data_IF_602461077954
#
_entry.id   IF_602461077954
#
_cell.length_a   1.000
_cell.length_b   1.000
_cell.length_c   1.000
_cell.angle_alpha   90.00
_cell.angle_beta   90.00
_cell.angle_gamma   90.00
#
_symmetry.space_group_name_H-M   'P 1'
#
loop_
_entity.id
_entity.type
_entity.pdbx_description
1 polymer ?
#
# COMPACT_ATOMS: atom_id res chain seq x y z
N UNK A 1 -31.67 -14.83 1.71
CA UNK A 1 -32.23 -13.00 1.86
C UNK A 1 -31.29 -12.67 2.57
N UNK A 2 -30.77 -12.75 3.86
CA UNK A 2 -30.04 -11.94 4.63
C UNK A 2 -28.92 -12.17 3.62
N UNK A 3 -28.12 -13.34 2.86
CA UNK A 3 -26.99 -13.55 2.71
C UNK A 3 -26.82 -12.82 1.20
N UNK A 4 -27.88 -12.33 0.39
CA UNK A 4 -27.69 -11.77 -0.39
C UNK A 4 -28.16 -9.96 -0.73
N UNK A 5 -29.17 -9.70 0.86
CA UNK A 5 -28.76 -8.16 1.19
C UNK A 5 -27.43 -7.72 1.92
N UNK A 6 -26.56 -8.67 2.30
CA UNK A 6 -25.14 -8.44 2.55
C UNK A 6 -24.16 -8.31 1.30
N UNK A 7 -24.53 -9.28 0.23
CA UNK A 7 -23.74 -8.75 -0.54
C UNK A 7 -24.29 -7.89 -1.66
N UNK A 8 -25.59 -6.98 -1.13
CA UNK A 8 -25.54 -5.88 -1.79
C UNK A 8 -25.38 -4.16 -1.10
N UNK A 9 -24.66 -4.93 -0.17
CA UNK A 9 -24.13 -3.48 0.88
C UNK A 9 -22.88 -2.93 0.09
N UNK A 10 -23.10 -1.96 -0.45
CA UNK A 10 -21.98 -0.93 -1.32
C UNK A 10 -20.52 -1.49 -0.74
N UNK A 11 -20.67 -1.44 0.87
CA UNK A 11 -19.09 -1.66 1.41
C UNK A 11 -18.36 -2.80 0.96
N UNK A 12 -19.26 -3.93 0.79
CA UNK A 12 -18.60 -5.17 0.41
C UNK A 12 -18.36 -5.44 -1.10
N UNK A 13 -18.51 -4.58 -1.89
CA UNK A 13 -18.25 -4.25 -3.70
C UNK A 13 -16.88 -3.83 -3.76
N UNK A 14 -16.48 -2.86 -2.64
CA UNK A 14 -15.49 -2.15 -1.95
C UNK A 14 -14.31 -2.89 -2.13
N UNK A 15 -14.08 -4.37 -1.57
CA UNK A 15 -13.25 -4.75 -1.35
C UNK A 15 -13.14 -5.96 -2.72
N UNK A 16 -13.70 -6.50 -3.64
CA UNK A 16 -13.22 -6.72 -4.96
C UNK A 16 -12.51 -6.14 -5.73
N UNK A 17 -13.43 -4.33 -5.45
CA UNK A 17 -12.72 -3.66 -6.64
C UNK A 17 -11.37 -3.49 -6.40
N UNK A 18 -11.00 -3.35 -4.84
CA UNK A 18 -9.81 -2.55 -4.61
C UNK A 18 -8.70 -3.52 -4.36
N UNK A 19 -9.05 -5.02 -4.51
CA UNK A 19 -8.23 -5.96 -4.92
C UNK A 19 -7.79 -5.93 -6.42
N UNK A 20 -8.89 -5.72 -7.17
CA UNK A 20 -8.71 -5.89 -8.43
C UNK A 20 -7.90 -4.66 -9.09
N UNK A 21 -7.95 -3.36 -8.19
CA UNK A 21 -7.45 -1.95 -8.92
C UNK A 21 -5.85 -2.63 -8.16
N UNK A 22 -5.76 -3.22 -7.04
CA UNK A 22 -4.19 -3.66 -6.36
C UNK A 22 -3.80 -4.29 -7.17
N UNK A 23 -4.34 -5.23 -7.81
CA UNK A 23 -3.86 -6.28 -8.95
C UNK A 23 -3.01 -5.49 -10.38
N UNK A 24 -3.90 -4.83 -10.53
CA UNK A 24 -3.87 -3.91 -12.12
C UNK A 24 -2.95 -3.02 -11.80
N UNK A 25 -2.59 -2.68 -10.61
CA UNK A 25 -1.31 -1.68 -10.12
C UNK A 25 0.08 -2.47 -10.33
N UNK A 26 -0.03 -3.34 -9.41
CA UNK A 26 0.95 -4.58 -9.33
C UNK A 26 0.92 -5.49 -10.68
N UNK A 27 0.73 -5.59 -11.42
CA UNK A 27 0.87 -6.14 -13.14
C UNK A 27 1.26 -5.02 -13.70
N UNK A 28 0.65 -3.56 -14.03
CA UNK A 28 1.15 -2.80 -14.68
C UNK A 28 2.52 -2.04 -14.87
N UNK A 29 3.53 -2.74 -13.38
CA UNK A 29 4.71 -2.19 -13.77
C UNK A 29 4.93 -0.57 -13.10
N UNK A 30 3.47 -0.35 -12.52
CA UNK A 30 3.43 1.42 -11.87
C UNK A 30 4.17 1.18 -10.69
N UNK A 31 4.20 1.00 -10.13
CA UNK A 31 5.44 0.26 -8.28
C UNK A 31 6.44 0.69 -9.20
N UNK A 32 7.44 0.12 -9.95
CA UNK A 32 8.51 0.52 -10.47
C UNK A 32 8.93 1.36 -11.17
N UNK A 33 8.44 1.93 -11.62
CA UNK A 33 8.43 3.75 -12.17
C UNK A 33 8.06 4.16 -11.53
N UNK A 34 6.56 4.19 -10.33
CA UNK A 34 6.88 5.42 -9.36
C UNK A 34 8.09 5.03 -8.37
N UNK A 35 8.50 4.11 -8.23
CA UNK A 35 9.69 3.79 -6.87
C UNK A 35 10.91 4.91 -8.05
N UNK A 36 11.37 4.24 -9.46
CA UNK A 36 12.05 5.06 -9.65
C UNK A 36 12.54 6.77 -10.10
N UNK A 37 10.88 7.57 -10.31
CA UNK A 37 10.63 8.13 -10.56
C UNK A 37 10.49 9.47 -8.59
N UNK A 38 10.24 8.54 -7.87
CA UNK A 38 10.61 9.29 -6.28
C UNK A 38 11.72 9.46 -5.91
N UNK A 39 12.43 8.00 -5.99
CA UNK A 39 13.73 7.77 -6.39
C UNK A 39 14.43 8.81 -6.81
N UNK A 40 14.75 9.22 -8.31
CA UNK A 40 15.34 10.27 -8.83
C UNK A 40 14.69 11.64 -7.97
N UNK A 41 13.33 12.41 -7.50
CA UNK A 41 12.64 13.17 -7.43
C UNK A 41 13.70 13.37 -5.87
N UNK A 42 13.84 12.22 -4.80
CA UNK A 42 14.37 12.92 -3.64
C UNK A 42 15.72 12.41 -3.77
N UNK A 43 16.69 11.92 -4.57
CA UNK A 43 17.64 11.04 -5.55
C UNK A 43 19.19 12.75 -4.54
N UNK A 44 19.10 13.16 -4.60
CA UNK A 44 19.70 14.13 -3.88
C UNK A 44 19.67 14.69 -2.39
N UNK A 45 18.40 14.06 -1.76
CA UNK A 45 18.41 14.22 -0.64
C UNK A 45 19.05 12.61 0.13
N UNK A 46 20.21 12.68 1.00
CA UNK A 46 20.63 11.77 1.42
C UNK A 46 19.48 10.75 2.34
N UNK A 47 19.05 9.33 1.59
CA UNK A 47 17.91 8.29 2.41
C UNK A 47 16.66 8.65 1.59
N UNK A 48 17.20 9.56 0.53
CA UNK A 48 16.05 9.98 -0.35
C UNK A 48 15.38 8.45 -0.95
N UNK A 49 15.86 7.69 -0.98
CA UNK A 49 15.49 5.75 -1.82
C UNK A 49 14.58 5.55 -0.82
N UNK A 50 14.82 5.82 0.68
CA UNK A 50 14.18 5.23 1.74
C UNK A 50 13.21 5.87 2.10
N UNK A 51 13.18 7.33 1.85
CA UNK A 51 11.35 8.04 1.51
C UNK A 51 11.14 7.71 0.19
N UNK A 52 11.13 7.42 -0.78
CA UNK A 52 10.68 6.85 -1.60
C UNK A 52 10.03 5.11 -1.63
N UNK A 53 11.14 4.64 -0.91
CA UNK A 53 10.39 3.15 -0.62
C UNK A 53 8.85 3.39 0.10
N UNK A 54 9.07 4.36 1.23
CA UNK A 54 8.17 4.70 2.60
C UNK A 54 6.73 5.11 1.67
N UNK A 55 7.00 5.90 0.68
CA UNK A 55 5.69 6.71 0.12
C UNK A 55 5.31 6.06 -0.94
N UNK A 56 5.67 5.02 -1.57
CA UNK A 56 5.26 4.03 -2.79
C UNK A 56 4.86 3.20 -2.23
N UNK A 57 5.40 2.72 -1.33
CA UNK A 57 5.00 1.38 -0.11
C UNK A 57 3.29 1.74 0.33
N UNK A 58 3.47 3.19 1.16
CA UNK A 58 2.42 3.47 1.29
C UNK A 58 0.76 3.46 0.65
N UNK A 59 1.70 4.09 -0.86
CA UNK A 59 0.36 4.44 -1.95
C UNK A 59 -0.09 2.67 -2.24
N UNK A 60 0.49 1.89 -2.66
CA UNK A 60 0.50 0.70 -3.24
C UNK A 60 -0.23 -0.12 -2.34
N UNK A 61 -0.03 -0.10 -0.92
CA UNK A 61 -0.76 -1.07 0.47
C UNK A 61 -1.97 -0.50 0.04
N UNK A 62 -2.36 1.05 0.55
CA UNK A 62 -3.71 1.72 0.23
C UNK A 62 -4.34 1.28 -0.36
N UNK A 63 -4.00 1.12 -1.88
CA UNK A 63 -4.72 0.39 -2.96
C UNK A 63 -5.57 -0.80 -2.76
N UNK A 64 -4.33 -1.76 -2.11
CA UNK A 64 -4.58 -3.32 -1.97
C UNK A 64 -5.31 -4.28 -0.94
N UNK A 65 -5.26 -2.89 0.16
CA UNK A 65 -5.80 -3.36 1.47
C UNK A 65 -5.41 -4.33 2.61
N UNK A 66 -4.74 -5.01 1.69
CA UNK A 66 -3.92 -5.91 2.28
C UNK A 66 -2.06 -5.64 2.36
N UNK A 67 -1.90 -5.79 3.86
CA UNK A 67 -0.22 -5.52 4.04
C UNK A 67 0.56 -6.31 3.46
N UNK A 68 0.44 -7.87 4.10
CA UNK A 68 1.26 -9.07 3.74
C UNK A 68 1.54 -8.85 2.46
N UNK A 69 0.96 -8.66 1.83
CA UNK A 69 1.11 -9.24 0.16
C UNK A 69 1.76 -7.72 -0.50
N UNK A 70 1.54 -6.62 -0.32
CA UNK A 70 2.30 -5.45 -0.28
C UNK A 70 3.69 -5.23 0.56
N UNK A 71 3.99 -5.36 1.20
CA UNK A 71 5.27 -5.50 2.09
C UNK A 71 6.37 -6.94 1.26
N UNK A 72 5.42 -8.00 1.13
CA UNK A 72 6.34 -8.84 0.35
C UNK A 72 6.86 -8.74 -1.07
N UNK A 73 5.69 -7.97 -1.99
CA UNK A 73 6.10 -7.46 -3.68
C UNK A 73 7.03 -6.11 -3.41
N UNK A 74 6.93 -5.13 -2.24
CA UNK A 74 8.15 -3.84 -1.65
C UNK A 74 9.03 -5.08 -1.40
N UNK A 75 9.16 -6.06 -0.70
CA UNK A 75 10.58 -6.35 -0.56
C UNK A 75 11.36 -7.06 -1.49
N UNK A 76 10.31 -7.83 -2.43
CA UNK A 76 11.28 -8.55 -4.02
C UNK A 76 11.85 -7.20 -4.69
N UNK A 77 10.64 -6.11 -5.39
CA UNK A 77 11.29 -5.23 -5.79
C UNK A 77 12.35 -4.06 -5.12
N UNK A 78 12.07 -3.79 -4.12
CA UNK A 78 13.10 -2.39 -3.20
C UNK A 78 14.18 -2.75 -2.49
N UNK A 79 14.06 -4.11 -1.76
CA UNK A 79 15.21 -4.83 -1.28
C UNK A 79 16.55 -4.80 -1.90
N UNK A 80 16.53 -5.10 -3.36
CA UNK A 80 17.50 -5.13 -4.36
C UNK A 80 18.06 -3.93 -4.63
N UNK A 81 17.53 -2.80 -5.13
CA UNK A 81 17.29 -1.36 -5.30
C UNK A 81 18.30 -0.85 -4.06
N UNK A 82 17.72 -1.18 -3.08
CA UNK A 82 18.09 -0.02 -1.85
C UNK A 82 19.77 -0.70 -1.83
N UNK A 83 19.94 -2.37 -1.83
CA UNK A 83 21.21 -2.86 -1.21
C UNK A 83 22.17 -2.32 -2.55
N UNK A 84 21.74 -2.30 -3.99
CA UNK A 84 22.52 -1.56 -4.81
C UNK A 84 22.79 -0.30 -5.08
N UNK A 85 22.19 0.74 -4.29
CA UNK A 85 22.93 1.83 -3.83
C UNK A 85 22.99 1.90 -2.68
N UNK A 86 23.52 1.30 -1.81
CA UNK A 86 24.67 1.11 -0.64
C UNK A 86 23.80 1.35 0.48
N UNK A 87 22.97 1.16 0.36
CA UNK A 87 21.73 0.80 1.93
C UNK A 87 22.36 -0.30 2.69
N UNK A 88 22.28 -0.59 3.97
CA UNK A 88 22.91 -1.52 4.79
C UNK A 88 21.43 -2.21 5.08
N UNK A 89 21.61 -3.94 4.74
CA UNK A 89 20.37 -4.63 4.93
C UNK A 89 19.42 -4.35 6.13
N UNK A 90 20.21 -4.53 6.90
CA UNK A 90 19.40 -4.39 8.39
C UNK A 90 18.26 -2.84 8.63
N UNK A 91 18.39 -1.77 7.44
CA UNK A 91 18.09 -0.51 8.06
C UNK A 91 16.64 -0.81 6.28
N UNK A 92 17.25 -1.24 5.52
CA UNK A 92 16.71 -1.60 4.27
C UNK A 92 15.26 -2.79 5.04
N UNK A 93 15.51 -3.53 5.53
CA UNK A 93 14.49 -4.56 5.73
C UNK A 93 13.64 -3.51 7.35
N UNK A 94 14.15 -2.92 7.65
CA UNK A 94 13.25 -1.84 9.01
C UNK A 94 12.46 -0.95 8.12
N UNK A 95 12.98 -0.41 7.23
CA UNK A 95 12.15 0.56 6.15
C UNK A 95 10.96 0.20 5.40
N UNK A 96 11.29 -1.27 4.99
CA UNK A 96 10.40 -2.09 4.12
C UNK A 96 9.08 -2.40 4.84
N UNK A 97 9.41 -2.87 6.17
CA UNK A 97 8.45 -3.45 7.34
C UNK A 97 7.84 -1.91 7.96
N UNK A 98 8.38 -0.74 8.09
CA UNK A 98 7.83 0.21 8.73
C UNK A 98 7.00 0.92 7.11
N UNK A 99 7.18 0.81 6.06
CA UNK A 99 6.53 1.20 4.69
C UNK A 99 4.96 0.69 5.34
N UNK A 100 5.37 -0.78 5.22
CA UNK A 100 3.92 -1.65 4.98
C UNK A 100 3.08 -1.10 6.78
N UNK A 101 3.39 -1.30 7.19
CA UNK A 101 2.27 0.01 8.50
C UNK A 101 1.64 0.68 8.13
N UNK A 102 2.24 1.57 7.87
CA UNK A 102 2.04 3.37 7.45
C UNK A 102 1.07 2.83 6.33
N UNK A 103 0.68 2.08 5.30
CA UNK A 103 -0.29 1.55 4.50
C UNK A 103 -1.71 1.69 5.18
N UNK A 104 -1.56 1.33 6.42
CA UNK A 104 -3.03 1.00 7.13
C UNK A 104 -3.47 2.29 7.90
N UNK A 105 -2.81 3.61 7.51
CA UNK A 105 -3.00 4.66 8.10
C UNK A 105 -3.58 5.75 6.94
N UNK A 106 -3.10 5.42 5.39
CA UNK A 106 -3.96 6.29 4.81
C UNK A 106 -5.18 6.10 3.46
N UNK A 107 -5.98 6.48 3.53
CA UNK A 107 -7.40 6.05 3.02
C UNK A 107 -7.15 5.76 1.67
N UNK A 108 -7.66 4.51 1.20
CA UNK A 108 -8.94 4.26 1.62
C UNK A 108 -8.53 2.43 2.31
N UNK A 109 -8.31 2.49 3.61
CA UNK A 109 -8.15 1.42 4.59
C UNK A 109 -9.48 0.53 4.41
N UNK A 110 -9.21 -0.79 4.62
CA UNK A 110 -10.14 -1.27 4.11
C UNK A 110 -10.35 -1.76 5.66
N UNK A 111 -9.69 -1.50 7.10
CA UNK A 111 -10.21 -1.73 8.65
C UNK A 111 -11.23 -0.48 9.06
N UNK A 112 -11.02 1.06 7.87
CA UNK A 112 -11.72 1.94 7.98
C UNK A 112 -13.35 1.71 7.23
N UNK A 113 -13.40 0.81 6.10
CA UNK A 113 -14.38 0.57 5.57
C UNK A 113 -15.03 -0.45 6.64
N UNK A 114 -14.51 -1.19 6.84
CA UNK A 114 -14.93 -2.74 8.35
C UNK A 114 -15.52 -1.92 9.42
N UNK A 115 -14.91 -0.91 9.56
CA UNK A 115 -15.35 -0.13 10.95
C UNK A 115 -16.67 0.86 11.08
N UNK A 116 -16.43 1.31 10.01
CA UNK A 116 -18.02 2.22 8.97
C UNK A 116 -18.75 1.12 8.98
N UNK A 117 -19.04 -0.46 8.71
CA UNK A 117 -19.97 -1.02 8.84
C UNK A 117 -20.33 -1.50 10.02
N UNK A 118 -19.79 -2.25 11.30
CA UNK A 118 -19.63 -1.91 12.15
C UNK A 118 -20.17 -0.93 13.19
N UNK A 119 -20.36 0.35 12.81
CA UNK A 119 -20.57 1.33 13.86
C UNK A 119 -21.91 1.91 12.91
N UNK A 120 -21.95 1.32 11.67
CA UNK A 120 -23.18 2.13 10.98
C UNK A 120 -23.88 3.58 10.87
N UNK A 121 -22.51 4.23 10.86
CA UNK A 121 -22.10 5.66 10.01
C UNK A 121 -21.82 5.79 8.66
N UNK A 122 -21.84 6.77 7.91
CA UNK A 122 -21.41 6.56 6.66
C UNK A 122 -20.07 7.74 7.04
N UNK A 123 -18.97 6.93 6.22
CA UNK A 123 -17.71 6.84 6.53
C UNK A 123 -17.36 8.47 5.43
N UNK A 124 -18.58 9.18 5.27
CA UNK A 124 -18.29 10.52 4.33
C UNK A 124 -18.71 11.67 5.79
N UNK A 125 -18.93 10.99 6.68
CA UNK A 125 -18.84 12.54 8.11
C UNK A 125 -17.72 12.06 8.86
N UNK A 126 -16.73 11.61 8.30
CA UNK A 126 -15.18 11.41 8.91
C UNK A 126 -14.05 11.87 8.70
#
# INVERSE_FOLDING_TARGET
>A
QRLIGIMANDTLLAVPFFTLMGLILERSGMAEDLLDTVGQVFGPLRGGLALAVVLVGAMLAATTGVVAASVISMGLISLPIMLRNGYDRKFTSGVIAASGTLAQIIPPSLVLIIMADQLGRSVGDM
#
